data_IF_194573796157
#
_entry.id   IF_194573796157
#
_cell.length_a   1.000
_cell.length_b   1.000
_cell.length_c   1.000
_cell.angle_alpha   90.00
_cell.angle_beta   90.00
_cell.angle_gamma   90.00
#
_symmetry.space_group_name_H-M   'P 1'
#
loop_
_entity.id
_entity.type
_entity.pdbx_description
1 polymer ?
#
# COMPACT_ATOMS: atom_id res chain seq x y z
N UNK A 1 -40.30 30.85 -18.59
CA UNK A 1 -38.99 31.05 -18.90
C UNK A 1 -38.02 30.17 -17.76
N UNK A 2 -36.89 29.47 -18.51
CA UNK A 2 -36.15 28.42 -18.42
C UNK A 2 -36.37 27.60 -16.96
N UNK A 3 -37.18 26.35 -17.07
CA UNK A 3 -36.35 25.32 -16.17
C UNK A 3 -35.33 24.97 -17.00
N UNK A 4 -33.80 25.01 -16.00
CA UNK A 4 -32.60 25.01 -16.45
C UNK A 4 -32.61 23.50 -15.75
N UNK A 5 -32.78 22.34 -17.26
CA UNK A 5 -32.49 21.14 -16.60
C UNK A 5 -30.98 21.13 -15.56
N UNK A 6 -31.54 20.11 -14.29
CA UNK A 6 -30.75 19.91 -13.36
C UNK A 6 -30.03 19.28 -13.47
N UNK A 7 -30.22 18.06 -14.32
CA UNK A 7 -29.49 17.43 -14.86
C UNK A 7 -27.75 17.27 -15.18
N UNK A 8 -26.77 16.39 -14.87
CA UNK A 8 -25.73 16.53 -14.70
C UNK A 8 -25.41 16.20 -16.63
N UNK A 9 -24.36 16.98 -16.31
CA UNK A 9 -23.79 17.32 -17.74
C UNK A 9 -23.17 15.36 -18.17
N UNK A 10 -23.23 14.79 -19.06
CA UNK A 10 -22.30 13.61 -19.09
C UNK A 10 -21.06 13.92 -20.00
N UNK A 11 -20.08 13.16 -19.21
CA UNK A 11 -18.99 13.00 -19.98
C UNK A 11 -18.53 13.37 -20.77
N UNK A 12 -17.67 13.60 -21.95
CA UNK A 12 -17.32 13.48 -23.29
C UNK A 12 -16.90 12.35 -23.90
N UNK A 13 -15.86 11.53 -22.51
CA UNK A 13 -15.14 10.49 -22.99
C UNK A 13 -16.54 9.11 -22.99
N UNK A 14 -17.79 9.52 -22.64
CA UNK A 14 -18.61 8.35 -22.79
C UNK A 14 -20.13 8.32 -23.87
N UNK A 15 -19.58 7.07 -24.65
CA UNK A 15 -20.20 7.16 -26.14
C UNK A 15 -21.85 7.61 -25.60
N UNK A 16 -22.83 7.85 -26.22
CA UNK A 16 -23.93 8.94 -26.73
C UNK A 16 -25.06 7.58 -25.90
N UNK A 17 -24.60 6.19 -26.33
CA UNK A 17 -25.48 5.20 -26.64
C UNK A 17 -25.20 4.37 -24.93
N UNK A 18 -24.25 4.60 -24.55
CA UNK A 18 -24.18 3.99 -22.81
C UNK A 18 -24.81 5.57 -22.27
N UNK A 19 -25.19 6.72 -22.38
CA UNK A 19 -25.63 7.82 -22.24
C UNK A 19 -27.08 7.33 -21.68
N UNK A 20 -27.57 7.15 -23.01
CA UNK A 20 -28.99 7.12 -23.04
C UNK A 20 -29.22 5.81 -22.28
N UNK A 21 -28.47 5.04 -22.13
CA UNK A 21 -28.64 3.64 -21.23
C UNK A 21 -28.49 3.78 -20.03
N UNK A 22 -27.95 4.51 -19.57
CA UNK A 22 -27.72 5.14 -18.13
C UNK A 22 -28.76 5.85 -17.65
N UNK A 23 -29.33 7.07 -18.62
CA UNK A 23 -30.53 8.10 -18.34
C UNK A 23 -31.71 7.62 -18.26
N UNK A 24 -32.17 5.73 -18.45
CA UNK A 24 -32.76 5.24 -18.87
C UNK A 24 -32.83 4.17 -17.74
N UNK A 25 -31.60 4.41 -16.58
CA UNK A 25 -31.64 3.55 -15.30
C UNK A 25 -32.97 4.00 -14.14
N UNK A 26 -33.64 3.55 -13.61
CA UNK A 26 -34.04 3.76 -12.20
C UNK A 26 -32.68 3.64 -10.99
N UNK A 27 -33.29 4.93 -10.13
CA UNK A 27 -32.54 5.06 -8.82
C UNK A 27 -31.73 3.33 -8.27
N UNK A 28 -32.35 2.50 -8.14
CA UNK A 28 -32.08 1.20 -7.61
C UNK A 28 -31.43 0.19 -8.60
N UNK A 29 -31.05 0.63 -9.88
CA UNK A 29 -30.35 0.17 -10.68
C UNK A 29 -29.22 1.04 -10.54
N UNK A 30 -29.06 2.38 -11.19
CA UNK A 30 -28.10 3.01 -10.79
C UNK A 30 -27.23 2.81 -9.74
N UNK A 31 -27.50 2.55 -8.57
CA UNK A 31 -26.78 2.52 -7.23
C UNK A 31 -26.02 1.00 -7.47
N UNK A 32 -26.68 -0.29 -8.05
CA UNK A 32 -26.21 -1.17 -8.47
C UNK A 32 -25.22 -1.46 -9.39
N UNK A 33 -25.41 -0.15 -10.87
CA UNK A 33 -24.40 -0.18 -11.81
C UNK A 33 -23.15 0.64 -10.96
N UNK A 34 -23.28 1.73 -9.55
CA UNK A 34 -22.32 2.44 -9.24
C UNK A 34 -21.37 0.82 -8.45
N UNK A 35 -21.98 0.44 -7.42
CA UNK A 35 -21.27 -0.77 -7.25
C UNK A 35 -20.29 -2.02 -7.77
N UNK A 36 -20.85 -1.96 -9.56
CA UNK A 36 -20.30 -2.81 -10.21
C UNK A 36 -19.12 -1.83 -10.75
N UNK A 37 -19.29 -0.81 -10.79
CA UNK A 37 -18.22 -0.31 -11.56
C UNK A 37 -17.14 0.03 -10.76
N UNK A 38 -17.70 0.69 -9.59
CA UNK A 38 -16.56 0.79 -8.24
C UNK A 38 -15.38 -0.59 -8.35
N UNK A 39 -16.04 -2.33 -8.45
CA UNK A 39 -15.52 -3.15 -8.42
C UNK A 39 -14.71 -3.07 -9.86
N UNK A 40 -15.31 -3.02 -11.06
CA UNK A 40 -14.66 -3.62 -12.16
C UNK A 40 -13.26 -2.47 -12.43
N UNK A 41 -13.48 -1.12 -11.76
CA UNK A 41 -12.55 -0.07 -11.65
C UNK A 41 -11.02 -0.60 -11.18
N UNK A 42 -11.26 -1.69 -9.83
CA UNK A 42 -10.78 -1.82 -8.54
C UNK A 42 -10.24 -3.40 -9.56
N UNK A 43 -10.73 -3.90 -10.16
CA UNK A 43 -10.59 -5.57 -10.49
C UNK A 43 -9.12 -5.25 -12.40
N UNK A 44 -9.04 -3.60 -12.80
CA UNK A 44 -8.56 -3.35 -13.91
C UNK A 44 -7.53 -2.40 -13.08
N UNK A 45 -7.45 -2.06 -12.20
CA UNK A 45 -6.41 -1.02 -11.23
C UNK A 45 -4.95 -1.56 -11.63
N UNK A 46 -4.10 -1.79 -11.62
CA UNK A 46 -2.63 -2.24 -10.68
C UNK A 46 -2.87 -2.51 -9.61
N UNK A 47 -2.25 -3.22 -8.76
CA UNK A 47 -2.23 -4.19 -7.80
C UNK A 47 -1.60 -3.06 -6.51
N UNK A 48 -1.90 -2.72 -5.14
CA UNK A 48 -1.34 -1.35 -4.56
C UNK A 48 -0.09 -1.96 -4.29
N UNK A 49 0.25 -2.90 -4.30
CA UNK A 49 1.55 -3.56 -4.19
C UNK A 49 2.65 -3.13 -5.58
N UNK A 50 1.93 -3.77 -6.43
CA UNK A 50 2.76 -3.22 -7.64
C UNK A 50 3.25 -1.38 -8.24
N UNK A 51 2.27 -0.72 -7.60
CA UNK A 51 2.41 0.37 -7.68
C UNK A 51 3.18 0.85 -6.72
N UNK A 52 3.00 0.54 -5.26
CA UNK A 52 4.21 0.64 -4.31
C UNK A 52 5.60 0.38 -4.83
N UNK A 53 5.96 -1.02 -5.29
CA UNK A 53 7.04 -1.43 -5.30
C UNK A 53 7.70 -1.11 -6.81
N UNK A 54 7.28 -0.34 -7.48
CA UNK A 54 7.15 0.50 -8.86
C UNK A 54 7.29 2.19 -8.55
N UNK A 55 7.19 2.62 -7.19
CA UNK A 55 7.33 4.04 -6.68
C UNK A 55 7.64 4.37 -5.42
N UNK A 56 8.15 3.70 -4.67
CA UNK A 56 9.00 3.32 -3.53
C UNK A 56 10.40 4.23 -3.51
N UNK A 57 10.79 4.75 -2.68
CA UNK A 57 12.24 5.10 -2.73
C UNK A 57 12.78 4.31 -1.65
N UNK A 58 14.44 3.91 -1.59
CA UNK A 58 14.61 2.82 -0.76
C UNK A 58 14.35 1.51 -0.77
N UNK A 59 14.52 0.55 0.28
CA UNK A 59 14.17 -0.57 -0.09
C UNK A 59 13.01 -1.31 0.73
N UNK A 60 11.61 -1.80 0.22
CA UNK A 60 10.77 -2.67 0.44
C UNK A 60 11.21 -3.64 1.32
N UNK A 61 10.69 -3.92 2.41
CA UNK A 61 11.10 -5.20 2.88
C UNK A 61 9.37 -6.21 3.29
N UNK A 62 8.60 -5.77 3.51
CA UNK A 62 6.81 -5.81 3.89
C UNK A 62 6.11 -5.26 3.36
N UNK A 63 4.94 -5.92 2.68
CA UNK A 63 3.58 -4.97 2.04
C UNK A 63 2.66 -6.29 2.60
N UNK A 64 1.84 -5.39 3.58
CA UNK A 64 0.71 -5.48 4.60
C UNK A 64 -0.49 -5.21 3.65
N UNK A 65 -1.47 -6.26 2.55
CA UNK A 65 -2.22 -5.35 1.61
C UNK A 65 -3.76 -5.23 2.51
N UNK A 66 -4.56 -4.40 2.91
CA UNK A 66 -5.80 -4.21 3.03
C UNK A 66 -6.93 -4.08 2.39
N UNK A 67 -6.67 -4.16 1.28
CA UNK A 67 -7.40 -3.75 0.16
C UNK A 67 -7.63 -2.02 0.34
N UNK A 68 -7.89 -1.49 0.80
CA UNK A 68 -8.25 -0.44 0.88
C UNK A 68 -7.03 1.09 1.18
N UNK A 69 -6.18 -0.03 1.67
CA UNK A 69 -4.68 0.92 2.20
C UNK A 69 -3.72 -0.71 2.32
N UNK A 70 -2.61 -0.11 2.34
CA UNK A 70 -1.87 -1.32 2.96
C UNK A 70 -0.56 -0.78 3.85
N UNK A 71 0.13 -1.54 4.60
CA UNK A 71 1.13 -1.04 5.55
C UNK A 71 2.80 -1.56 5.10
N UNK A 72 3.64 -0.33 4.90
CA UNK A 72 4.93 -1.21 3.98
C UNK A 72 5.70 -0.46 5.17
N UNK A 73 6.70 -1.62 5.38
CA UNK A 73 8.17 -1.51 6.04
C UNK A 73 8.74 -1.50 5.44
N UNK A 74 9.96 -0.37 5.30
CA UNK A 74 11.04 -0.19 3.97
C UNK A 74 12.14 0.40 5.12
N UNK A 75 13.47 0.37 4.36
CA UNK A 75 14.39 0.83 4.56
C UNK A 75 14.20 1.91 3.95
N UNK A 76 14.77 3.59 4.71
CA UNK A 76 14.85 4.77 3.88
C UNK A 76 15.89 4.87 3.12
N UNK A 77 15.90 5.76 1.89
CA UNK A 77 17.75 6.03 1.14
C UNK A 77 18.53 6.48 2.46
N UNK A 78 19.59 6.08 2.28
CA UNK A 78 20.92 6.77 2.86
C UNK A 78 20.92 8.00 2.45
N UNK A 79 20.84 9.04 4.13
CA UNK A 79 20.91 10.53 3.56
C UNK A 79 22.62 11.13 3.17
N UNK A 80 23.53 10.11 3.35
CA UNK A 80 24.98 10.22 3.08
C UNK A 80 25.32 9.84 1.66
N UNK A 81 24.67 8.86 0.99
CA UNK A 81 25.21 8.38 -0.08
C UNK A 81 24.12 7.58 -1.13
N UNK A 82 24.75 6.46 -2.02
CA UNK A 82 23.91 5.78 -2.69
C UNK A 82 23.57 4.56 -2.21
N UNK A 83 22.09 4.28 -1.32
CA UNK A 83 22.01 2.77 -0.52
C UNK A 83 20.83 3.02 0.02
N UNK A 84 20.40 2.25 0.61
CA UNK A 84 19.24 2.13 1.72
C UNK A 84 20.00 2.28 3.23
N UNK A 85 19.75 3.11 4.09
CA UNK A 85 19.53 2.68 5.21
C UNK A 85 18.95 2.01 6.38
N UNK A 86 19.51 0.59 6.34
CA UNK A 86 19.47 -0.27 6.77
C UNK A 86 19.38 -0.58 8.50
N UNK A 87 19.83 0.19 9.25
CA UNK A 87 20.02 0.34 10.42
C UNK A 87 18.13 1.01 11.01
N UNK A 88 17.54 1.38 10.49
CA UNK A 88 16.47 2.03 10.13
C UNK A 88 15.19 1.15 9.41
N UNK A 89 14.37 0.55 9.94
CA UNK A 89 12.93 0.48 9.49
C UNK A 89 11.67 1.28 9.68
N UNK A 90 11.20 1.53 8.57
CA UNK A 90 10.22 2.89 9.05
C UNK A 90 9.01 2.24 8.14
N UNK A 91 7.66 2.87 9.10
CA UNK A 91 6.81 1.68 8.58
C UNK A 91 5.75 2.98 8.56
N UNK A 92 4.68 2.49 7.44
CA UNK A 92 3.74 3.44 6.41
C UNK A 92 2.24 2.93 6.23
N UNK A 93 1.53 3.98 6.46
CA UNK A 93 0.44 3.63 5.90
C UNK A 93 0.24 4.33 4.39
N UNK A 94 0.06 3.07 3.59
CA UNK A 94 0.00 3.49 2.35
C UNK A 94 -1.71 3.21 1.49
N UNK A 95 -2.03 4.36 0.93
CA UNK A 95 -2.93 4.32 0.54
C UNK A 95 -3.01 4.71 -1.15
N UNK A 96 -4.29 4.91 -1.91
CA UNK A 96 -4.63 5.30 -3.28
C UNK A 96 -5.41 6.48 -2.64
N UNK A 97 -5.29 7.84 -3.39
CA UNK A 97 -5.65 9.21 -3.30
C UNK A 97 -5.79 9.71 -4.99
N UNK A 98 -7.15 9.74 -5.15
CA UNK A 98 -7.87 10.61 -5.93
C UNK A 98 -7.36 11.99 -6.18
N UNK A 99 -6.61 12.28 -6.69
CA UNK A 99 -6.15 14.08 -7.45
C UNK A 99 -7.75 14.27 -8.21
N UNK A 100 -8.16 15.64 -7.67
CA UNK A 100 -9.03 16.51 -8.51
C UNK A 100 -8.94 16.22 -10.02
N UNK A 101 -7.77 16.04 -11.04
CA UNK A 101 -8.06 15.34 -12.17
C UNK A 101 -8.26 14.14 -12.60
N UNK A 102 -8.64 13.55 -11.53
CA UNK A 102 -9.12 12.21 -11.92
C UNK A 102 -7.84 11.52 -12.05
N UNK A 103 -6.40 11.68 -11.67
CA UNK A 103 -4.94 11.15 -11.51
C UNK A 103 -5.21 10.05 -10.31
N UNK A 104 -4.54 9.22 -9.92
CA UNK A 104 -4.35 8.54 -8.72
C UNK A 104 -3.00 8.60 -8.05
N UNK A 105 -2.72 8.68 -6.84
CA UNK A 105 -1.24 8.61 -6.70
C UNK A 105 -1.27 7.93 -4.96
N UNK A 106 -0.01 7.63 -5.16
CA UNK A 106 0.20 6.70 -3.46
C UNK A 106 0.34 7.80 -2.64
N UNK A 107 -0.65 8.00 -1.62
CA UNK A 107 -0.34 8.68 -0.02
C UNK A 107 0.04 8.07 0.98
N UNK A 108 1.47 8.82 1.29
CA UNK A 108 2.33 7.82 2.04
C UNK A 108 2.22 8.51 3.44
N UNK A 109 1.28 7.72 4.43
CA UNK A 109 1.38 8.39 5.89
C UNK A 109 2.83 7.76 6.98
N UNK A 110 3.60 8.65 7.01
CA UNK A 110 4.91 7.68 7.93
C UNK A 110 3.63 7.44 9.54
N UNK A 111 4.76 6.25 9.95
CA UNK A 111 4.02 6.04 11.16
C UNK A 111 4.78 5.70 12.23
N UNK A 112 5.91 5.88 12.13
CA UNK A 112 7.12 5.76 12.88
C UNK A 112 8.39 4.82 12.30
N UNK A 113 9.19 4.85 13.10
CA UNK A 113 9.96 3.66 13.10
C UNK A 113 10.04 2.10 14.33
N UNK A 114 10.30 1.16 13.34
CA UNK A 114 9.97 -0.02 13.71
C UNK A 114 11.12 -0.64 13.93
N UNK A 115 11.75 -1.34 14.75
CA UNK A 115 12.70 -2.47 15.13
C UNK A 115 12.37 -3.45 14.14
N UNK A 116 13.67 -3.89 13.50
CA UNK A 116 13.82 -4.97 12.84
C UNK A 116 13.43 -5.83 13.11
N UNK A 117 12.31 -7.15 13.45
CA UNK A 117 11.84 -8.54 13.78
C UNK A 117 13.13 -9.37 13.26
N UNK A 118 14.10 -8.94 13.17
CA UNK A 118 15.35 -10.22 12.85
C UNK A 118 15.72 -10.78 14.14
N UNK A 119 14.51 -11.75 14.44
CA UNK A 119 14.44 -12.36 15.83
C UNK A 119 15.73 -13.29 15.76
N UNK A 120 16.52 -12.50 16.06
CA UNK A 120 17.78 -13.48 16.36
C UNK A 120 17.58 -14.25 17.05
N UNK A 121 17.44 -15.96 16.72
CA UNK A 121 17.25 -17.01 18.16
C UNK A 121 18.35 -17.23 18.78
N UNK A 122 19.04 -18.07 19.91
CA UNK A 122 19.83 -18.28 20.42
C UNK A 122 19.38 -20.17 19.85
N UNK A 123 20.21 -20.93 19.41
CA UNK A 123 19.99 -22.35 19.12
C UNK A 123 19.97 -22.75 20.47
N UNK A 124 21.18 -22.67 21.29
CA UNK A 124 21.67 -23.30 22.29
C UNK A 124 20.50 -22.90 23.49
N UNK A 125 19.85 -22.07 23.87
CA UNK A 125 18.81 -21.56 25.02
C UNK A 125 17.84 -21.41 24.55
N UNK A 126 17.38 -21.07 22.95
CA UNK A 126 15.85 -20.62 22.54
C UNK A 126 15.39 -19.55 23.00
N UNK A 127 16.44 -18.15 23.33
CA UNK A 127 16.09 -17.05 23.75
C UNK A 127 15.83 -16.63 22.26
N UNK A 128 14.86 -15.82 21.97
CA UNK A 128 15.24 -14.50 21.14
C UNK A 128 15.00 -13.19 21.49
N UNK A 129 15.72 -12.51 20.03
CA UNK A 129 16.35 -10.74 20.55
C UNK A 129 15.98 -10.09 19.59
N UNK A 130 15.05 -9.14 19.88
CA UNK A 130 14.78 -7.82 18.37
C UNK A 130 15.97 -7.57 17.69
N UNK A 131 17.36 -7.67 18.02
CA UNK A 131 18.43 -7.14 17.59
C UNK A 131 19.31 -8.47 17.36
N UNK A 132 20.16 -8.32 15.65
CA UNK A 132 21.19 -9.22 15.68
C UNK A 132 22.30 -8.97 17.02
N UNK A 133 22.80 -10.42 17.53
CA UNK A 133 23.31 -10.74 18.44
C UNK A 133 24.23 -11.79 17.70
N UNK A 134 25.81 -11.35 17.58
CA UNK A 134 27.10 -12.55 17.70
C UNK A 134 26.95 -13.11 18.31
N UNK A 135 26.77 -12.93 19.80
CA UNK A 135 27.02 -14.03 21.46
C UNK A 135 25.41 -13.69 22.32
N UNK A 136 25.26 -14.97 22.80
CA UNK A 136 23.96 -14.53 23.18
C UNK A 136 24.59 -14.28 24.70
N UNK A 137 23.80 -13.01 24.93
CA UNK A 137 24.03 -12.61 26.38
C UNK A 137 23.50 -13.34 27.61
N UNK A 138 22.80 -14.31 27.12
CA UNK A 138 22.14 -14.64 28.31
C UNK A 138 22.50 -16.49 28.40
N UNK A 139 23.41 -17.34 27.48
CA UNK A 139 24.47 -18.32 27.41
C UNK A 139 25.91 -18.46 27.18
N UNK A 140 25.95 -17.16 26.38
CA UNK A 140 27.47 -16.99 25.83
C UNK A 140 27.73 -17.99 25.12
N UNK A 141 26.65 -18.49 24.55
CA UNK A 141 26.93 -19.36 22.74
C UNK A 141 27.19 -18.36 21.87
N UNK A 142 27.84 -18.52 20.47
CA UNK A 142 27.62 -17.90 19.37
C UNK A 142 27.09 -18.92 18.23
N UNK A 143 25.80 -19.89 19.01
CA UNK A 143 24.83 -20.03 17.83
C UNK A 143 24.11 -19.84 17.78
N UNK A 144 23.72 -18.44 17.07
CA UNK A 144 22.23 -17.50 16.50
C UNK A 144 22.08 -17.34 14.94
N UNK A 145 20.63 -18.12 15.06
CA UNK A 145 20.28 -17.91 13.62
C UNK A 145 19.16 -16.23 13.70
N UNK A 146 19.66 -15.76 12.40
CA UNK A 146 18.56 -15.06 12.10
C UNK A 146 17.90 -15.51 11.21
N UNK A 147 16.81 -15.82 12.10
CA UNK A 147 15.87 -16.02 10.28
C UNK A 147 15.37 -15.50 9.64
N UNK A 148 15.70 -14.48 8.50
CA UNK A 148 15.69 -14.26 6.99
C UNK A 148 14.57 -14.85 6.74
N UNK A 149 13.34 -14.57 6.67
CA UNK A 149 12.23 -14.75 5.86
C UNK A 149 12.46 -15.01 4.60
N UNK A 150 13.00 -15.67 3.74
CA UNK A 150 13.55 -16.26 2.48
C UNK A 150 12.11 -15.32 1.26
#
# INVERSE_FOLDING_TARGET
MSDADNDPTPPDDLSEMLIQRIDALELPELKSLLSYIERRIESLRTSIEAEIEANTAGEVLEIENHGAYALVRKHPPDPDGSGVNTDITSLYHVRREHQLDGAESLHWAFLGDVHNTTEARCESCGRTFDREIDTCPNCGSDDVATETEE
#
